data_IF_129039908010
#
_entry.id   IF_129039908010
#
_cell.length_a   1.000
_cell.length_b   1.000
_cell.length_c   1.000
_cell.angle_alpha   90.00
_cell.angle_beta   90.00
_cell.angle_gamma   90.00
#
_symmetry.space_group_name_H-M   'P 1'
#
loop_
_entity.id
_entity.type
_entity.pdbx_description
1 polymer ?
#
# COMPACT_ATOMS: atom_id res chain seq x y z
N UNK A 1 0.80 48.71 -55.11
CA UNK A 1 1.08 49.35 -53.78
C UNK A 1 -0.10 48.15 -53.17
N UNK A 2 0.67 47.49 -51.88
CA UNK A 2 -0.41 46.46 -51.51
C UNK A 2 0.11 47.35 -49.46
N UNK A 3 -0.32 48.23 -48.80
CA UNK A 3 0.11 48.15 -47.53
C UNK A 3 -0.23 46.85 -46.60
N UNK A 4 1.07 46.69 -46.18
CA UNK A 4 0.93 45.66 -44.88
C UNK A 4 0.03 46.06 -43.59
N UNK A 5 -0.34 46.24 -43.24
CA UNK A 5 -0.98 46.14 -41.91
C UNK A 5 -0.42 45.42 -40.75
N UNK A 6 0.20 45.92 -39.95
CA UNK A 6 0.68 45.37 -38.68
C UNK A 6 -0.15 44.79 -37.50
N UNK A 7 -0.24 43.30 -37.45
CA UNK A 7 -1.15 43.23 -35.82
C UNK A 7 -0.33 42.54 -35.06
N UNK A 8 -0.16 43.76 -34.09
CA UNK A 8 0.10 43.37 -32.90
C UNK A 8 -0.42 42.38 -31.75
N UNK A 9 0.12 41.17 -32.28
CA UNK A 9 -0.56 40.55 -30.78
C UNK A 9 -0.43 40.86 -29.60
N UNK A 10 -1.26 41.23 -28.87
CA UNK A 10 -1.19 41.35 -27.11
C UNK A 10 -1.01 40.44 -26.54
N UNK A 11 0.19 39.60 -26.50
CA UNK A 11 -0.09 38.16 -25.39
C UNK A 11 -0.49 38.62 -23.78
N UNK A 12 -2.04 38.27 -23.44
CA UNK A 12 -2.74 38.35 -22.51
C UNK A 12 -1.88 37.63 -21.82
N UNK A 13 -1.00 37.85 -20.47
CA UNK A 13 -0.22 37.37 -19.37
C UNK A 13 -1.86 36.73 -18.42
N UNK A 14 -1.57 35.22 -18.58
CA UNK A 14 -2.52 34.47 -17.81
C UNK A 14 -2.00 34.94 -16.08
N UNK A 15 -2.60 34.47 -15.42
CA UNK A 15 -2.29 34.89 -14.03
C UNK A 15 -1.61 33.71 -14.00
N UNK A 16 -0.42 34.51 -13.31
CA UNK A 16 0.70 33.47 -12.79
C UNK A 16 0.31 32.83 -11.32
N UNK A 17 0.09 31.35 -11.38
CA UNK A 17 -0.01 30.50 -10.16
C UNK A 17 0.95 30.67 -8.75
N UNK A 18 0.24 31.00 -7.70
CA UNK A 18 1.14 31.64 -6.64
C UNK A 18 2.37 30.47 -6.80
N UNK A 19 3.07 30.80 -6.54
CA UNK A 19 4.71 30.17 -6.51
C UNK A 19 4.25 29.04 -4.71
N UNK A 20 4.42 27.95 -5.45
CA UNK A 20 4.56 26.47 -4.32
C UNK A 20 5.27 26.94 -2.91
N UNK A 21 4.27 26.55 -2.09
CA UNK A 21 5.25 26.52 -0.80
C UNK A 21 6.29 25.90 -0.87
N UNK A 22 7.66 25.85 -0.18
CA UNK A 22 9.01 25.58 -0.32
C UNK A 22 8.48 23.97 0.08
N UNK A 23 8.88 23.04 -0.41
CA UNK A 23 9.03 21.49 -0.70
C UNK A 23 9.94 20.79 0.36
N UNK A 24 8.90 20.44 1.94
CA UNK A 24 10.03 20.11 2.95
C UNK A 24 10.38 18.94 2.60
N UNK A 25 9.79 17.91 1.80
CA UNK A 25 10.44 16.48 1.59
C UNK A 25 10.66 16.22 0.12
N UNK A 26 11.24 15.85 -0.64
CA UNK A 26 12.03 15.20 -1.65
C UNK A 26 11.10 13.67 -2.12
N UNK A 27 10.87 12.91 -1.02
CA UNK A 27 11.41 11.49 -1.45
C UNK A 27 10.53 10.91 0.03
N UNK A 28 10.10 9.67 -0.33
CA UNK A 28 8.94 8.53 0.55
C UNK A 28 10.16 7.51 0.77
N UNK A 29 10.51 7.52 1.70
CA UNK A 29 11.17 6.14 1.88
C UNK A 29 10.74 4.70 2.26
N UNK A 30 10.09 3.52 1.97
CA UNK A 30 9.26 2.68 2.72
C UNK A 30 10.55 1.54 2.62
N UNK A 31 10.36 1.35 3.91
CA UNK A 31 10.98 0.17 4.92
C UNK A 31 10.57 -0.75 5.40
N UNK A 32 10.68 -2.00 4.50
CA UNK A 32 10.61 -3.63 4.91
C UNK A 32 11.55 -3.98 5.28
N UNK A 33 11.38 -5.47 6.05
CA UNK A 33 12.27 -5.76 7.19
C UNK A 33 13.87 -6.74 6.74
N UNK A 34 13.98 -6.84 5.55
CA UNK A 34 15.09 -7.51 4.82
C UNK A 34 16.71 -6.88 5.21
N UNK A 35 17.36 -7.15 6.13
CA UNK A 35 18.46 -6.80 6.59
C UNK A 35 19.71 -6.28 5.67
N UNK A 36 20.12 -7.37 4.84
CA UNK A 36 20.88 -6.24 3.54
C UNK A 36 20.61 -5.33 3.15
N UNK A 37 19.37 -4.95 2.81
CA UNK A 37 19.54 -3.55 2.32
C UNK A 37 18.63 -2.42 3.60
N UNK A 38 17.96 -2.55 4.06
CA UNK A 38 17.10 -1.63 4.89
C UNK A 38 18.08 -0.69 5.45
N UNK A 39 18.73 -1.16 5.73
CA UNK A 39 19.88 0.01 6.79
C UNK A 39 21.26 0.62 5.56
N UNK A 40 20.71 0.40 3.83
CA UNK A 40 21.36 2.16 3.71
C UNK A 40 20.11 2.89 2.49
N UNK A 41 19.15 2.88 3.02
CA UNK A 41 18.08 3.85 3.03
C UNK A 41 18.12 5.46 3.78
N UNK A 42 17.65 6.07 3.56
CA UNK A 42 18.66 7.78 3.73
C UNK A 42 17.76 8.26 4.72
N UNK A 43 18.52 7.34 6.06
CA UNK A 43 18.11 7.74 7.38
C UNK A 43 18.44 9.19 8.03
N UNK A 44 19.62 9.50 7.40
CA UNK A 44 20.82 10.43 7.35
C UNK A 44 19.96 11.87 6.71
N UNK A 45 19.01 11.64 5.53
CA UNK A 45 18.72 12.60 4.90
C UNK A 45 17.62 12.92 5.27
N UNK A 46 17.14 14.30 6.20
CA UNK A 46 15.94 15.25 6.36
C UNK A 46 14.72 15.32 5.14
N UNK A 47 15.45 15.37 3.81
CA UNK A 47 14.85 15.77 2.73
C UNK A 47 13.89 14.58 2.35
N UNK A 48 14.22 12.99 3.33
CA UNK A 48 13.84 12.00 2.86
C UNK A 48 12.59 11.83 4.15
N UNK A 49 11.23 11.57 3.80
CA UNK A 49 10.05 11.18 5.12
C UNK A 49 10.41 9.45 5.05
N UNK A 50 10.35 9.05 6.00
CA UNK A 50 10.97 7.59 6.26
C UNK A 50 9.30 6.93 6.76
N UNK A 51 8.74 5.78 6.05
CA UNK A 51 7.92 4.97 6.61
C UNK A 51 8.54 3.48 7.00
N UNK A 52 7.74 3.13 7.92
CA UNK A 52 8.41 1.98 8.50
C UNK A 52 7.04 1.03 8.56
N UNK A 53 7.13 -0.51 9.08
CA UNK A 53 5.75 -1.25 9.17
C UNK A 53 6.51 -2.34 10.37
N UNK A 54 5.39 -2.79 11.36
CA UNK A 54 5.87 -4.33 11.91
C UNK A 54 6.92 -4.90 11.15
N UNK A 55 8.30 -5.20 11.65
CA UNK A 55 9.00 -6.15 11.99
C UNK A 55 8.83 -7.27 12.75
N UNK A 56 9.02 -8.64 12.87
CA UNK A 56 9.06 -9.74 13.75
C UNK A 56 9.28 -9.29 14.72
N UNK A 57 10.86 -8.32 14.84
CA UNK A 57 11.74 -7.82 16.02
C UNK A 57 11.93 -6.86 16.06
N UNK A 58 10.93 -5.83 16.61
CA UNK A 58 11.62 -4.29 16.44
C UNK A 58 12.50 -4.32 17.61
N UNK A 59 12.94 -5.18 18.81
CA UNK A 59 13.68 -5.00 19.73
C UNK A 59 15.16 -5.38 19.68
N UNK A 60 15.53 -6.22 18.15
CA UNK A 60 16.64 -6.39 17.64
C UNK A 60 17.01 -5.37 16.56
N UNK A 61 16.02 -4.63 15.75
CA UNK A 61 16.75 -3.62 14.93
C UNK A 61 15.99 -1.99 15.32
N UNK A 62 17.22 -1.48 15.73
CA UNK A 62 16.82 -0.18 16.29
C UNK A 62 16.96 0.40 14.89
N UNK A 63 16.15 1.04 13.86
CA UNK A 63 15.92 1.66 12.80
C UNK A 63 16.89 3.21 13.21
N UNK A 64 17.95 4.21 12.46
CA UNK A 64 18.06 5.21 12.92
C UNK A 64 16.98 5.98 12.95
N UNK A 65 16.14 5.79 12.00
CA UNK A 65 14.88 7.05 12.32
C UNK A 65 13.80 6.55 11.30
N UNK A 66 12.50 6.69 12.17
CA UNK A 66 11.56 6.44 11.37
C UNK A 66 9.97 7.82 11.81
N UNK A 67 9.96 8.21 10.62
CA UNK A 67 8.95 9.26 10.32
C UNK A 67 7.60 9.10 10.77
N UNK A 68 7.03 7.61 10.09
CA UNK A 68 5.47 7.34 10.39
C UNK A 68 5.65 5.79 10.45
N UNK A 69 5.04 5.23 11.22
CA UNK A 69 4.75 3.65 11.80
C UNK A 69 3.29 3.39 11.09
N UNK A 70 3.74 2.08 9.84
CA UNK A 70 2.34 1.18 10.49
C UNK A 70 1.86 0.50 10.85
N UNK A 71 1.24 0.29 11.69
CA UNK A 71 0.44 -0.85 12.68
C UNK A 71 -0.99 -1.34 11.66
N UNK A 72 -0.96 -1.93 11.22
CA UNK A 72 -1.44 -2.71 10.36
C UNK A 72 -2.80 -3.90 10.18
N UNK A 73 -2.27 -4.32 11.84
CA UNK A 73 -2.89 -5.43 11.49
C UNK A 73 -3.98 -5.57 12.16
N UNK A 74 -5.07 -6.20 12.13
CA UNK A 74 -6.94 -6.22 11.75
C UNK A 74 -7.60 -6.32 13.62
N UNK A 75 -6.38 -6.80 14.37
CA UNK A 75 -6.44 -6.79 16.04
C UNK A 75 -5.48 -6.32 16.42
N UNK A 76 -5.33 -5.67 17.25
CA UNK A 76 -4.51 -5.41 18.36
C UNK A 76 -4.14 -6.44 18.95
N UNK A 77 -4.65 -7.71 19.68
CA UNK A 77 -3.63 -9.21 20.00
C UNK A 77 -2.96 -9.53 19.47
N UNK A 78 -2.58 -8.99 17.95
CA UNK A 78 -1.40 -9.32 17.05
C UNK A 78 -0.13 -8.52 16.91
N UNK A 79 -0.83 -7.26 17.46
CA UNK A 79 0.09 -6.25 18.28
C UNK A 79 0.84 -6.34 19.27
N UNK A 80 0.01 -6.95 20.55
CA UNK A 80 0.28 -7.25 21.77
C UNK A 80 1.24 -8.62 22.20
N UNK A 81 1.30 -9.57 20.99
CA UNK A 81 2.11 -11.27 21.29
C UNK A 81 3.38 -10.91 21.46
N UNK A 82 3.81 -9.56 21.15
CA UNK A 82 5.38 -9.19 21.62
C UNK A 82 5.40 -8.07 21.85
N UNK A 83 5.99 -8.15 23.04
CA UNK A 83 5.60 -6.98 24.68
C UNK A 83 6.54 -5.94 24.02
N UNK A 84 7.81 -5.91 23.96
CA UNK A 84 8.87 -5.27 23.22
C UNK A 84 8.49 -4.45 22.17
N UNK A 85 7.74 -5.09 21.52
CA UNK A 85 7.35 -4.47 19.86
C UNK A 85 6.03 -3.10 20.43
N UNK A 86 5.10 -3.64 21.25
CA UNK A 86 4.11 -3.20 22.24
C UNK A 86 4.36 -1.58 22.31
N UNK A 87 5.37 -1.61 23.21
CA UNK A 87 6.40 -0.61 24.20
C UNK A 87 7.28 0.61 22.88
N UNK A 88 7.80 -0.33 22.00
CA UNK A 88 8.28 0.60 20.77
C UNK A 88 7.07 1.04 20.40
N UNK A 89 6.39 0.63 19.35
CA UNK A 89 5.31 1.12 18.97
C UNK A 89 4.48 2.61 19.57
N UNK A 90 3.97 2.11 20.45
CA UNK A 90 3.16 2.95 21.58
C UNK A 90 4.45 4.40 21.96
N UNK A 91 5.42 4.31 21.83
CA UNK A 91 6.09 5.66 21.89
C UNK A 91 6.30 6.45 20.73
N UNK A 92 6.44 5.67 19.92
CA UNK A 92 6.13 6.59 18.15
C UNK A 92 5.46 7.89 18.27
N UNK A 93 5.79 8.84 17.62
CA UNK A 93 5.00 10.46 17.73
C UNK A 93 4.21 10.03 16.34
N UNK A 94 3.96 8.98 15.93
CA UNK A 94 3.24 8.92 14.17
C UNK A 94 3.08 7.27 13.98
N UNK A 95 1.80 6.68 13.91
CA UNK A 95 1.54 5.55 13.82
C UNK A 95 -0.26 5.59 12.99
N UNK A 96 0.13 5.49 11.91
CA UNK A 96 -1.19 5.15 11.42
C UNK A 96 -1.67 3.40 11.79
N UNK A 97 -3.16 3.29 12.07
CA UNK A 97 -3.63 2.35 12.59
C UNK A 97 -5.10 1.46 12.03
N UNK A 98 -5.27 0.50 11.72
CA UNK A 98 -6.55 -0.08 10.90
C UNK A 98 -7.78 -0.56 12.21
N UNK A 99 -6.72 -1.00 13.13
CA UNK A 99 -7.78 -1.36 14.59
C UNK A 99 -8.44 -0.48 14.92
N UNK A 100 -9.83 -0.09 15.23
CA UNK A 100 -10.32 0.95 15.86
C UNK A 100 -10.66 1.06 17.22
N UNK A 101 -10.07 -0.68 18.05
CA UNK A 101 -9.94 -0.83 19.37
C UNK A 101 -8.76 -0.46 19.71
N UNK A 102 -7.39 -0.35 18.89
CA UNK A 102 -6.33 0.42 19.58
C UNK A 102 -5.84 1.65 19.35
N UNK A 103 -6.98 2.49 18.52
CA UNK A 103 -7.09 3.91 18.32
C UNK A 103 -7.77 4.08 19.45
N UNK A 104 -8.59 3.38 20.05
CA UNK A 104 -9.20 3.65 21.50
C UNK A 104 -8.82 3.37 22.87
N UNK A 105 -7.94 3.04 22.47
CA UNK A 105 -7.39 2.21 24.08
C UNK A 105 -6.53 3.63 24.41
N UNK A 106 -5.92 4.26 24.13
CA UNK A 106 -5.24 5.27 24.42
C UNK A 106 -3.64 4.85 24.83
N UNK A 107 -2.97 3.46 24.23
CA UNK A 107 -2.13 3.03 24.37
C UNK A 107 -0.93 3.99 23.69
N UNK A 108 -1.30 4.25 22.32
CA UNK A 108 -0.61 4.85 21.20
C UNK A 108 -0.91 5.71 21.01
N UNK A 109 0.11 7.03 21.94
CA UNK A 109 -0.29 8.60 22.02
C UNK A 109 0.29 9.29 20.35
N UNK A 110 0.85 8.53 19.27
CA UNK A 110 1.24 8.55 17.95
C UNK A 110 -0.04 8.49 16.88
N UNK A 111 -1.17 7.89 17.33
CA UNK A 111 -2.21 6.69 16.85
C UNK A 111 -2.76 7.81 15.86
N UNK A 112 -2.87 7.38 14.49
CA UNK A 112 -3.60 8.01 13.25
C UNK A 112 -4.83 6.98 12.82
N UNK A 113 -5.73 6.93 12.75
CA UNK A 113 -6.65 6.47 11.64
C UNK A 113 -6.51 6.17 10.19
N UNK A 114 -5.64 4.72 9.84
CA UNK A 114 -5.30 4.68 8.72
C UNK A 114 -6.75 5.26 7.59
N UNK A 115 -6.37 6.08 6.41
CA UNK A 115 -7.44 6.88 5.67
C UNK A 115 -7.84 5.35 4.66
N UNK A 116 -8.32 4.12 5.41
CA UNK A 116 -8.43 2.95 4.35
C UNK A 116 -9.68 2.70 3.72
N UNK A 117 -11.16 3.60 4.18
CA UNK A 117 -12.22 3.96 3.24
C UNK A 117 -11.54 5.14 2.13
N UNK A 118 -10.88 6.14 2.29
CA UNK A 118 -10.47 6.62 1.16
C UNK A 118 -9.56 6.16 -0.02
N UNK A 119 -8.70 5.43 0.56
CA UNK A 119 -7.38 4.19 -0.18
C UNK A 119 -8.35 3.30 -0.93
N UNK A 120 -9.12 2.31 -0.17
CA UNK A 120 -9.55 1.06 -0.47
C UNK A 120 -11.22 1.04 -1.30
N UNK A 121 -11.64 2.17 -0.42
CA UNK A 121 -13.07 2.11 -0.61
C UNK A 121 -14.07 1.33 0.14
N UNK A 122 -15.35 1.47 0.35
CA UNK A 122 -16.10 1.10 0.95
C UNK A 122 -16.39 -0.59 0.66
N UNK A 123 -17.31 -1.55 1.15
CA UNK A 123 -17.53 -2.81 1.20
C UNK A 123 -18.79 -3.28 1.26
N UNK A 124 -19.51 -4.30 0.54
CA UNK A 124 -20.89 -4.68 1.02
C UNK A 124 -20.79 -5.94 0.90
N UNK A 125 -21.65 -6.43 1.95
CA UNK A 125 -21.94 -8.37 2.09
C UNK A 125 -23.10 -8.41 1.70
N UNK A 126 -22.78 -9.48 0.62
CA UNK A 126 -23.47 -10.46 0.00
C UNK A 126 -23.69 -11.77 0.25
N UNK A 127 -24.70 -12.63 -0.23
CA UNK A 127 -24.31 -13.86 0.04
C UNK A 127 -25.10 -14.18 -1.21
N UNK A 128 -23.96 -15.45 -1.67
CA UNK A 128 -23.49 -15.90 -2.79
C UNK A 128 -23.72 -16.96 -2.86
N UNK A 129 -24.25 -18.24 -3.83
CA UNK A 129 -24.05 -19.62 -4.07
C UNK A 129 -22.59 -19.88 -4.24
N UNK A 130 -21.71 -20.50 -3.85
CA UNK A 130 -20.35 -21.10 -3.97
C UNK A 130 -19.82 -22.53 -4.02
N UNK A 131 -19.31 -23.09 -4.82
CA UNK A 131 -19.54 -24.58 -4.89
C UNK A 131 -18.19 -24.68 -3.76
N UNK A 132 -18.77 -26.05 -3.37
CA UNK A 132 -17.90 -26.50 -2.26
C UNK A 132 -16.75 -27.39 -2.31
N UNK A 133 -16.28 -27.57 -3.57
CA UNK A 133 -15.64 -28.49 -4.08
C UNK A 133 -15.88 -30.23 -3.68
N UNK A 134 -17.55 -30.10 -3.23
CA UNK A 134 -17.97 -31.45 -2.97
C UNK A 134 -18.77 -32.13 -3.92
N UNK A 135 -18.86 -33.24 -4.68
CA UNK A 135 -19.90 -33.34 -5.25
C UNK A 135 -21.15 -35.03 -4.54
N UNK A 136 -22.24 -34.76 -5.55
CA UNK A 136 -23.26 -35.33 -4.79
C UNK A 136 -23.96 -36.32 -5.85
N UNK A 137 -24.43 -37.62 -5.84
CA UNK A 137 -25.10 -37.96 -6.77
C UNK A 137 -26.58 -37.37 -6.86
N UNK A 138 -27.26 -36.89 -8.11
CA UNK A 138 -28.43 -36.15 -8.09
C UNK A 138 -28.80 -36.62 -9.50
N UNK A 139 -30.08 -37.01 -9.35
CA UNK A 139 -31.14 -37.38 -11.03
C UNK A 139 -30.77 -36.62 -11.83
N UNK A 140 -30.19 -36.93 -13.34
CA UNK A 140 -30.17 -36.39 -13.72
C UNK A 140 -31.11 -36.08 -15.04
N UNK A 141 -31.42 -35.07 -15.76
CA UNK A 141 -32.50 -34.92 -16.81
C UNK A 141 -32.86 -36.05 -17.24
N UNK A 142 -32.52 -36.83 -17.91
CA UNK A 142 -32.94 -38.53 -18.41
C UNK A 142 -32.89 -39.54 -17.18
N UNK A 143 -33.28 -38.78 -16.21
CA UNK A 143 -33.72 -39.80 -15.06
C UNK A 143 -32.45 -40.50 -14.43
N UNK A 144 -30.90 -40.81 -15.14
CA UNK A 144 -29.85 -41.53 -15.22
C UNK A 144 -29.10 -40.53 -13.82
N UNK A 145 -28.32 -41.29 -12.93
CA UNK A 145 -27.31 -40.59 -11.92
C UNK A 145 -26.22 -39.89 -12.59
N UNK A 146 -26.58 -38.86 -11.93
CA UNK A 146 -25.59 -37.69 -12.40
C UNK A 146 -24.38 -36.95 -11.34
N UNK A 147 -23.29 -36.41 -11.19
CA UNK A 147 -22.93 -35.92 -10.50
C UNK A 147 -22.82 -34.50 -10.23
N UNK A 148 -23.45 -33.78 -9.60
CA UNK A 148 -23.45 -32.14 -9.56
C UNK A 148 -22.82 -31.90 -8.11
N UNK A 149 -21.70 -31.07 -7.85
CA UNK A 149 -21.14 -29.85 -7.19
C UNK A 149 -22.79 -29.66 -6.21
N UNK A 150 -21.96 -29.36 -5.08
CA UNK A 150 -22.68 -29.03 -3.36
C UNK A 150 -22.37 -27.73 -3.59
N UNK A 151 -23.30 -27.09 -3.88
CA UNK A 151 -23.53 -25.20 -3.72
C UNK A 151 -23.82 -24.96 -1.81
N UNK A 152 -23.13 -24.23 -1.73
CA UNK A 152 -23.62 -23.59 -0.25
C UNK A 152 -23.49 -22.11 -0.29
N UNK A 153 -24.34 -21.32 0.77
CA UNK A 153 -24.61 -19.91 0.54
C UNK A 153 -23.25 -19.48 1.46
N UNK A 154 -22.77 -18.43 1.01
CA UNK A 154 -21.28 -17.94 1.44
C UNK A 154 -21.78 -16.30 1.87
N UNK A 155 -21.38 -15.95 3.25
CA UNK A 155 -21.02 -14.03 2.77
C UNK A 155 -19.56 -14.19 2.63
N UNK A 156 -19.59 -13.21 1.53
CA UNK A 156 -18.30 -12.65 1.13
C UNK A 156 -18.52 -11.15 1.11
N UNK A 157 -17.47 -10.48 1.79
CA UNK A 157 -17.21 -9.08 1.20
C UNK A 157 -16.89 -8.59 -0.15
N UNK A 158 -17.90 -7.44 -0.75
CA UNK A 158 -17.61 -7.77 -2.38
C UNK A 158 -17.17 -5.95 -2.46
N UNK A 159 -16.11 -5.67 -2.60
CA UNK A 159 -15.72 -4.32 -3.12
C UNK A 159 -16.33 -3.42 -3.71
N UNK A 160 -16.53 -2.13 -3.22
CA UNK A 160 -17.35 -1.07 -4.30
C UNK A 160 -17.03 -0.44 -5.46
N UNK A 161 -15.63 -0.39 -5.65
CA UNK A 161 -14.71 0.34 -6.12
C UNK A 161 -14.82 1.77 -5.71
N UNK A 162 -14.87 2.20 -4.93
CA UNK A 162 -15.52 3.58 -4.71
C UNK A 162 -13.89 3.78 -4.04
N UNK A 163 -13.23 3.73 -4.02
CA UNK A 163 -12.07 4.41 -2.89
C UNK A 163 -11.00 5.00 -4.24
N UNK A 164 -9.86 5.27 -3.90
CA UNK A 164 -8.68 5.77 -5.00
C UNK A 164 -7.95 4.91 -6.01
N UNK A 165 -7.97 3.35 -5.27
CA UNK A 165 -7.04 2.42 -5.92
C UNK A 165 -8.00 1.10 -5.68
N UNK A 166 -7.32 0.08 -7.04
CA UNK A 166 -8.11 -1.32 -6.74
C UNK A 166 -8.09 -2.21 -5.16
N UNK A 167 -9.08 -2.41 -4.43
CA UNK A 167 -9.19 -3.14 -3.14
C UNK A 167 -8.74 -4.14 -3.16
N UNK A 168 -8.57 -5.37 -4.26
CA UNK A 168 -7.74 -6.22 -4.36
C UNK A 168 -6.34 -6.31 -3.81
N UNK A 169 -5.61 -5.17 -4.33
CA UNK A 169 -4.51 -4.97 -4.38
C UNK A 169 -3.82 -4.54 -3.35
N UNK A 170 -4.58 -4.51 -2.06
CA UNK A 170 -4.03 -4.27 -0.64
C UNK A 170 -3.55 -5.67 0.25
N UNK A 171 -2.73 -5.89 -0.90
CA UNK A 171 -2.52 -7.38 -0.38
C UNK A 171 -1.09 -7.96 1.09
N UNK A 172 -0.60 -6.52 1.17
CA UNK A 172 0.51 -6.58 2.27
C UNK A 172 0.52 -5.29 2.76
N UNK A 173 1.36 -5.04 3.97
CA UNK A 173 1.16 -3.75 4.81
C UNK A 173 2.49 -2.81 3.73
N UNK A 174 2.88 -3.48 3.03
CA UNK A 174 3.97 -2.55 1.88
C UNK A 174 3.02 -2.49 1.19
N UNK A 175 2.28 -2.61 0.40
CA UNK A 175 0.74 -2.01 -0.77
C UNK A 175 0.26 -1.04 0.36
N UNK A 176 -0.28 -0.90 1.46
CA UNK A 176 -0.75 -0.09 2.17
C UNK A 176 0.01 1.03 2.31
N UNK A 177 1.36 1.28 2.76
CA UNK A 177 2.53 2.49 2.80
C UNK A 177 2.06 2.57 1.21
N UNK A 178 2.87 2.13 0.21
CA UNK A 178 2.65 2.75 -0.62
C UNK A 178 1.46 3.60 -1.37
N UNK A 179 0.15 2.91 -1.37
CA UNK A 179 -0.73 3.68 -1.35
C UNK A 179 -1.26 5.24 -0.79
N UNK A 180 -0.49 5.26 0.64
CA UNK A 180 -0.53 6.44 1.33
C UNK A 180 0.34 6.82 0.92
N UNK A 181 1.91 6.62 0.51
CA UNK A 181 2.94 7.10 -0.24
C UNK A 181 2.54 8.10 -1.36
N UNK A 182 1.82 7.24 -2.25
CA UNK A 182 1.37 7.87 -3.01
C UNK A 182 0.47 9.26 -3.53
N UNK A 183 -0.63 8.92 -2.05
CA UNK A 183 -1.33 10.44 -1.92
C UNK A 183 -0.68 11.21 -1.30
N UNK A 184 0.50 11.22 -0.26
CA UNK A 184 1.14 12.02 0.49
C UNK A 184 2.10 12.81 -0.47
N UNK A 185 2.77 11.83 -1.82
CA UNK A 185 3.35 12.51 -2.56
C UNK A 185 2.56 13.58 -3.58
N UNK A 186 0.89 13.41 -3.91
CA UNK A 186 0.00 14.18 -4.62
C UNK A 186 0.09 15.69 -3.80
N UNK A 187 -0.55 15.02 -2.70
CA UNK A 187 -0.78 16.46 -1.31
C UNK A 187 0.67 17.40 -1.06
N UNK A 188 1.76 16.52 -1.25
CA UNK A 188 2.99 17.95 -0.49
C UNK A 188 3.70 17.99 -1.65
N UNK A 189 3.59 17.20 -3.27
CA UNK A 189 4.37 17.85 -3.91
C UNK A 189 5.66 16.87 -4.08
N UNK A 190 6.09 15.56 -3.45
CA UNK A 190 7.08 14.88 -3.57
C UNK A 190 6.76 14.17 -4.41
N UNK A 191 7.77 14.13 -5.43
CA UNK A 191 8.39 13.30 -6.38
C UNK A 191 9.15 12.10 -6.74
N UNK A 192 9.07 11.66 -5.56
CA UNK A 192 10.16 9.92 -5.21
C UNK A 192 9.85 9.42 -4.42
N UNK A 193 9.52 7.83 -4.44
CA UNK A 193 9.56 6.81 -3.17
C UNK A 193 10.16 5.70 -3.89
N UNK A 194 11.41 5.59 -2.99
CA UNK A 194 12.25 4.59 -2.86
C UNK A 194 11.97 3.59 -1.29
N UNK A 195 12.37 2.31 -2.39
CA UNK A 195 12.12 1.01 -1.39
C UNK A 195 13.21 0.52 -0.94
N UNK A 196 13.81 0.29 0.41
CA UNK A 196 14.76 -0.41 1.25
C UNK A 196 14.06 -1.73 2.19
N UNK A 197 15.16 -2.68 2.23
CA UNK A 197 14.70 -4.12 2.83
C UNK A 197 13.41 -4.71 2.38
N UNK A 198 13.14 -4.34 0.98
CA UNK A 198 12.04 -5.39 0.73
C UNK A 198 12.59 -5.97 -0.48
N UNK A 199 12.64 -7.47 -0.20
CA UNK A 199 12.98 -8.44 -1.00
C UNK A 199 11.60 -9.36 -1.19
N UNK A 200 10.91 -9.24 -2.39
CA UNK A 200 9.73 -10.03 -2.81
C UNK A 200 10.20 -11.14 -3.61
N UNK A 201 10.40 -12.65 -3.18
CA UNK A 201 10.86 -14.00 -3.40
C UNK A 201 9.53 -14.10 -4.21
N UNK A 202 9.45 -14.90 -4.97
CA UNK A 202 8.32 -15.42 -5.84
C UNK A 202 7.82 -16.64 -5.12
N UNK A 203 7.95 -16.76 -4.10
CA UNK A 203 7.16 -18.16 -3.11
C UNK A 203 6.86 -17.73 -2.12
N UNK A 204 5.99 -19.02 -1.52
CA UNK A 204 5.32 -18.85 -0.03
C UNK A 204 4.51 -17.25 -0.19
N UNK A 205 4.58 -17.09 1.15
CA UNK A 205 3.52 -16.04 1.38
C UNK A 205 3.98 -15.04 0.35
N UNK A 206 5.18 -14.42 -0.08
CA UNK A 206 6.00 -13.14 -0.92
C UNK A 206 4.73 -13.24 -2.94
N UNK A 207 4.55 -14.62 -2.45
CA UNK A 207 3.89 -14.86 -3.94
C UNK A 207 2.79 -13.74 -4.25
N UNK A 208 1.96 -14.11 -2.78
CA UNK A 208 0.44 -13.45 -2.67
C UNK A 208 0.70 -11.18 -2.46
N UNK A 209 1.66 -10.81 -2.20
CA UNK A 209 2.21 -10.02 -1.46
C UNK A 209 2.57 -8.80 -2.71
N UNK A 210 3.40 -10.08 -3.57
CA UNK A 210 4.34 -9.12 -5.11
C UNK A 210 3.41 -8.46 -5.99
N UNK A 211 1.83 -9.33 -5.87
CA UNK A 211 1.03 -7.93 -7.27
C UNK A 211 0.48 -7.35 -6.49
N UNK A 212 0.45 -6.90 -5.84
CA UNK A 212 -0.05 -5.85 -5.14
C UNK A 212 1.08 -4.65 -4.83
N UNK A 213 2.02 -4.93 -4.33
CA UNK A 213 3.15 -4.23 -4.17
C UNK A 213 3.43 -3.38 -6.17
N UNK A 214 3.61 -4.32 -6.97
CA UNK A 214 3.91 -3.90 -8.32
C UNK A 214 2.89 -3.10 -8.62
N UNK A 215 1.13 -3.17 -8.49
CA UNK A 215 0.36 -2.36 -8.97
C UNK A 215 0.66 -0.99 -8.36
N UNK A 216 0.96 -0.84 -6.88
CA UNK A 216 1.03 0.38 -6.45
C UNK A 216 2.46 1.10 -6.96
N UNK A 217 3.33 0.44 -7.36
CA UNK A 217 4.16 0.60 -7.95
C UNK A 217 4.16 1.20 -9.42
N UNK A 218 3.46 1.05 -10.05
CA UNK A 218 3.08 1.07 -11.69
C UNK A 218 2.18 2.45 -11.52
N UNK A 219 1.18 2.31 -10.36
CA UNK A 219 0.32 3.47 -10.27
C UNK A 219 0.79 4.72 -10.11
N UNK A 220 1.98 4.56 -8.98
CA UNK A 220 3.00 5.89 -8.92
C UNK A 220 3.43 6.28 -9.97
N UNK A 221 4.41 5.51 -10.82
CA UNK A 221 4.86 5.72 -12.23
C UNK A 221 3.86 6.23 -13.03
N UNK A 222 2.22 5.81 -12.93
CA UNK A 222 1.61 6.60 -13.81
C UNK A 222 1.38 8.36 -13.52
N UNK A 223 1.68 8.29 -12.45
CA UNK A 223 1.53 9.45 -11.84
C UNK A 223 2.65 10.62 -11.63
N UNK A 224 3.73 10.20 -12.09
CA UNK A 224 4.84 11.03 -12.49
C UNK A 224 5.74 10.93 -11.11
N UNK A 225 5.72 9.50 -10.48
CA UNK A 225 6.25 9.86 -9.58
C UNK A 225 7.64 8.76 -9.63
N UNK A 226 8.81 9.09 -9.49
CA UNK A 226 9.62 8.01 -9.78
C UNK A 226 9.99 7.15 -8.48
N UNK A 227 9.87 5.82 -9.51
CA UNK A 227 10.28 5.03 -8.13
C UNK A 227 12.27 4.30 -8.07
N UNK A 228 12.14 4.30 -6.87
CA UNK A 228 13.46 4.01 -6.55
C UNK A 228 13.72 2.30 -6.07
N UNK A 229 14.18 1.63 -6.41
CA UNK A 229 14.43 0.20 -5.48
C UNK A 229 15.59 -0.41 -5.54
N UNK A 230 16.44 -0.90 -4.52
CA UNK A 230 17.51 -1.48 -4.55
C UNK A 230 17.32 -3.03 -5.88
N UNK A 231 18.40 -2.88 -6.45
CA UNK A 231 19.08 -3.74 -7.18
C UNK A 231 19.19 -5.68 -7.40
N UNK A 232 19.17 -5.39 -5.19
CA UNK A 232 18.67 -6.83 -5.03
C UNK A 232 17.35 -7.29 -4.99
N UNK A 233 16.65 -6.13 -4.63
CA UNK A 233 15.11 -6.38 -4.56
C UNK A 233 14.60 -7.84 -6.11
N UNK A 234 14.17 -8.86 -5.55
CA UNK A 234 13.56 -9.65 -6.83
C UNK A 234 11.94 -9.37 -6.94
N UNK A 235 11.63 -8.18 -6.78
CA UNK A 235 10.19 -7.44 -7.33
C UNK A 235 9.90 -6.79 -8.39
N UNK A 236 11.00 -6.55 -9.19
CA UNK A 236 10.89 -6.51 -10.91
C UNK A 236 11.26 -7.94 -11.51
N UNK A 237 12.12 -8.53 -10.94
CA UNK A 237 12.03 -10.17 -12.08
C UNK A 237 10.73 -10.88 -11.92
N UNK A 238 10.99 -10.74 -13.32
CA UNK A 238 9.94 -11.40 -14.47
C UNK A 238 10.03 -13.38 -13.57
N UNK A 239 8.63 -13.56 -13.14
CA UNK A 239 8.97 -15.08 -13.00
C UNK A 239 9.40 -15.71 -14.51
N UNK A 240 10.34 -16.66 -13.68
CA UNK A 240 10.80 -17.55 -14.94
C UNK A 240 10.10 -18.66 -14.95
N UNK A 241 9.34 -18.71 -16.28
CA UNK A 241 8.62 -20.08 -16.66
C UNK A 241 9.60 -21.36 -16.85
N UNK A 242 10.09 -22.48 -15.87
CA UNK A 242 10.63 -23.40 -16.64
C UNK A 242 9.18 -24.03 -17.52
N UNK A 243 9.49 -24.22 -18.51
CA UNK A 243 8.87 -25.15 -19.93
C UNK A 243 9.79 -26.85 -19.20
#
# INVERSE_FOLDING_TARGET
MLTEQDETTATAGGPSLPAAAPQKYTGIAILGSHPATVMSAPFGDASWLIYACSPHNVEQRTLPRVDQWFELHDTIEDVTRAFGYLKAVSEMPFVWMRDPRALKSGLFKGAREYPEKLLKGTSTIQDIKAPTGQYRQVAGPDGKPAMAEVMERRRVEVPNHDGLFCPTMFTSSIAYMLAKAIVDCEEQGIRQIGLWGIMQASEGEYAYQRPGIQYFLHEAMKRGIKVIANRESCLFDMPQWKW
#
